data_IF_294912225821
#
_entry.id   IF_294912225821
#
_cell.length_a   1.000
_cell.length_b   1.000
_cell.length_c   1.000
_cell.angle_alpha   90.00
_cell.angle_beta   90.00
_cell.angle_gamma   90.00
#
_symmetry.space_group_name_H-M   'P 1'
#
loop_
_entity.id
_entity.type
_entity.pdbx_description
1 polymer ?
#
# COMPACT_ATOMS: atom_id res chain seq x y z
N UNK A 1 16.37 -5.11 63.32
CA UNK A 1 16.70 -3.71 62.41
C UNK A 1 17.95 -4.62 61.57
N UNK A 2 17.39 -4.81 60.14
CA UNK A 2 17.13 -3.71 59.09
C UNK A 2 16.24 -4.73 58.48
N UNK A 3 14.87 -4.17 58.22
CA UNK A 3 13.36 -4.34 57.60
C UNK A 3 13.45 -3.81 55.78
N UNK A 4 14.54 -3.21 55.77
CA UNK A 4 14.44 -1.89 54.14
C UNK A 4 15.40 -2.29 52.66
N UNK A 5 15.44 -3.44 52.80
CA UNK A 5 16.08 -4.30 51.66
C UNK A 5 15.16 -4.95 50.49
N UNK A 6 13.82 -4.28 51.15
CA UNK A 6 12.74 -5.03 49.97
C UNK A 6 12.36 -4.04 49.60
N UNK A 7 12.69 -3.09 49.33
CA UNK A 7 11.69 -1.54 49.16
C UNK A 7 12.17 -1.34 47.38
N UNK A 8 13.51 -1.59 47.03
CA UNK A 8 13.53 -1.01 45.55
C UNK A 8 13.96 -2.71 44.22
N UNK A 9 12.86 -3.20 44.38
CA UNK A 9 12.13 -4.03 43.06
C UNK A 9 11.36 -2.84 42.67
N UNK A 10 12.37 -2.20 41.44
CA UNK A 10 11.43 -1.66 40.80
C UNK A 10 10.25 -2.73 39.64
N UNK A 11 9.31 -2.53 40.00
CA UNK A 11 8.19 -3.53 39.10
C UNK A 11 8.33 -2.48 37.99
N UNK A 12 9.21 -2.66 37.16
CA UNK A 12 8.93 -2.40 35.58
C UNK A 12 8.10 -3.54 35.39
N UNK A 13 6.94 -3.06 34.91
CA UNK A 13 6.03 -3.87 34.94
C UNK A 13 6.57 -4.65 33.31
N UNK A 14 6.85 -5.86 33.41
CA UNK A 14 6.87 -7.09 32.38
C UNK A 14 6.07 -6.60 31.10
N UNK A 15 6.20 -6.25 29.83
CA UNK A 15 4.95 -5.93 29.20
C UNK A 15 3.73 -6.81 28.78
N UNK A 16 2.89 -7.45 29.50
CA UNK A 16 1.77 -8.29 29.18
C UNK A 16 0.94 -7.91 28.15
N UNK A 17 1.60 -7.93 27.26
CA UNK A 17 0.89 -7.69 26.06
C UNK A 17 -0.07 -9.30 25.42
N UNK A 18 -1.07 -9.02 25.68
CA UNK A 18 -1.80 -10.82 25.68
C UNK A 18 -3.03 -10.45 24.74
N UNK A 19 -3.25 -10.84 23.67
CA UNK A 19 -4.73 -11.01 22.62
C UNK A 19 -4.77 -11.83 23.25
N UNK A 20 -5.17 -12.50 24.36
CA UNK A 20 -6.51 -13.70 24.30
C UNK A 20 -7.77 -13.40 23.60
N UNK A 21 -8.22 -13.56 22.58
CA UNK A 21 -9.51 -13.58 22.18
C UNK A 21 -9.69 -12.83 21.20
N UNK A 22 -9.03 -13.19 19.29
CA UNK A 22 -8.70 -12.56 18.08
C UNK A 22 -9.74 -13.67 17.22
N UNK A 23 -10.68 -14.44 17.71
CA UNK A 23 -11.38 -15.38 16.58
C UNK A 23 -12.69 -14.55 16.47
N UNK A 24 -13.42 -13.77 17.15
CA UNK A 24 -14.69 -13.39 17.23
C UNK A 24 -14.22 -11.96 16.09
N UNK A 25 -13.61 -11.08 16.29
CA UNK A 25 -13.70 -10.38 15.52
C UNK A 25 -12.87 -10.12 13.77
N UNK A 26 -12.28 -11.11 13.81
CA UNK A 26 -11.76 -11.60 12.52
C UNK A 26 -12.41 -12.46 11.53
N UNK A 27 -13.54 -13.21 12.15
CA UNK A 27 -14.33 -14.35 11.15
C UNK A 27 -16.02 -13.57 11.58
N UNK A 28 -16.53 -12.48 11.96
CA UNK A 28 -17.52 -12.23 12.10
C UNK A 28 -18.16 -12.01 11.02
N UNK A 29 -19.86 -12.56 10.55
CA UNK A 29 -20.74 -11.60 9.86
C UNK A 29 -20.48 -10.43 9.69
N UNK A 30 -20.56 -10.24 8.49
CA UNK A 30 -21.04 -8.67 8.30
C UNK A 30 -22.35 -7.77 8.88
N UNK A 31 -23.19 -6.53 8.89
CA UNK A 31 -24.01 -6.48 9.35
C UNK A 31 -25.34 -6.38 8.14
N UNK A 32 -24.34 -6.47 6.67
CA UNK A 32 -24.91 -6.73 5.69
C UNK A 32 -25.36 -7.79 5.06
N UNK A 33 -24.91 -8.86 6.17
CA UNK A 33 -25.13 -10.10 5.90
C UNK A 33 -23.93 -11.07 5.18
N UNK A 34 -22.81 -9.84 4.22
CA UNK A 34 -21.65 -10.92 3.62
C UNK A 34 -20.75 -11.16 4.12
N UNK A 35 -20.02 -11.93 3.94
CA UNK A 35 -18.95 -12.90 4.88
C UNK A 35 -17.50 -12.29 4.23
N UNK A 36 -16.83 -11.43 4.68
CA UNK A 36 -16.04 -10.77 4.51
C UNK A 36 -14.88 -11.26 4.98
N UNK A 37 -13.93 -12.08 4.47
CA UNK A 37 -12.37 -12.37 4.19
C UNK A 37 -11.09 -11.75 3.38
N UNK A 38 -9.93 -11.86 3.61
CA UNK A 38 -9.05 -11.18 2.95
C UNK A 38 -9.58 -11.45 1.22
N UNK A 39 -9.75 -12.64 1.21
CA UNK A 39 -9.96 -13.41 0.28
C UNK A 39 -10.67 -12.85 -0.71
N UNK A 40 -12.39 -12.78 0.19
CA UNK A 40 -13.56 -12.32 -0.45
C UNK A 40 -13.67 -10.35 -0.43
N UNK A 41 -12.75 -10.32 0.02
CA UNK A 41 -12.07 -8.27 0.22
C UNK A 41 -11.52 -7.82 -1.20
N UNK A 42 -10.40 -8.92 -1.74
CA UNK A 42 -10.05 -9.05 -2.62
C UNK A 42 -10.56 -8.95 -4.02
N UNK A 43 -12.10 -9.28 -4.00
CA UNK A 43 -12.14 -9.74 -5.18
C UNK A 43 -13.44 -8.37 -5.51
N UNK A 44 -13.77 -7.88 -4.14
CA UNK A 44 -14.32 -5.49 -4.41
C UNK A 44 -13.15 -5.10 -5.22
N UNK A 45 -13.86 -4.73 -5.94
CA UNK A 45 -12.97 -3.78 -7.18
C UNK A 45 -11.66 -2.62 -6.61
N UNK A 46 -12.85 -2.22 -5.55
CA UNK A 46 -12.09 -0.85 -4.80
C UNK A 46 -10.83 -0.93 -3.94
N UNK A 47 -11.11 -2.19 -3.27
CA UNK A 47 -9.86 -3.00 -2.39
C UNK A 47 -8.88 -3.42 -3.38
N UNK A 48 -9.49 -4.22 -4.30
CA UNK A 48 -8.59 -5.25 -5.23
C UNK A 48 -7.28 -3.46 -5.49
N UNK A 49 -8.45 -2.53 -6.18
CA UNK A 49 -7.12 -1.27 -7.28
C UNK A 49 -6.60 -0.52 -5.37
N UNK A 50 -7.15 -0.41 -4.68
CA UNK A 50 -6.28 0.35 -3.24
C UNK A 50 -5.06 -0.68 -2.96
N UNK A 51 -4.91 -1.96 -2.96
CA UNK A 51 -4.48 -3.05 -2.95
C UNK A 51 -3.51 -2.71 -3.14
N UNK A 52 -3.30 -2.77 -5.04
CA UNK A 52 -2.61 -3.12 -6.08
C UNK A 52 -2.06 -1.62 -5.80
N UNK A 53 -2.63 -0.34 -6.00
CA UNK A 53 -1.46 0.78 -6.18
C UNK A 53 -0.57 1.03 -5.02
N UNK A 54 -0.93 0.61 -3.42
CA UNK A 54 -0.26 0.57 -2.62
C UNK A 54 1.14 0.06 -2.76
N UNK A 55 0.74 -1.34 -3.26
CA UNK A 55 1.77 -2.77 -3.10
C UNK A 55 2.68 -2.14 -4.57
N UNK A 56 2.38 -1.71 -5.75
CA UNK A 56 3.37 -1.81 -6.86
C UNK A 56 3.89 -0.61 -6.52
N UNK A 57 3.18 0.63 -6.03
CA UNK A 57 3.69 1.74 -5.43
C UNK A 57 5.53 1.67 -4.77
N UNK A 58 5.02 1.04 -3.62
CA UNK A 58 6.48 0.37 -3.07
C UNK A 58 7.25 -0.70 -3.69
N UNK A 59 6.95 -1.65 -4.18
CA UNK A 59 7.56 -2.76 -4.37
C UNK A 59 8.58 -1.64 -5.98
N UNK A 60 8.22 -0.43 -6.22
CA UNK A 60 9.01 -0.46 -7.72
C UNK A 60 9.91 0.76 -6.92
N UNK A 61 9.90 1.03 -5.68
CA UNK A 61 10.76 1.83 -5.20
C UNK A 61 11.94 1.28 -4.93
N UNK A 62 13.22 1.96 -5.40
CA UNK A 62 14.49 1.37 -5.13
C UNK A 62 14.79 1.21 -3.62
N UNK A 63 15.27 0.13 -3.17
CA UNK A 63 15.99 0.22 -1.54
C UNK A 63 17.04 -0.34 -1.80
N UNK A 64 17.60 -0.23 -1.14
CA UNK A 64 19.12 0.60 -1.13
C UNK A 64 19.59 0.53 0.54
N UNK A 65 21.13 -0.07 0.32
CA UNK A 65 21.45 -0.39 2.03
C UNK A 65 22.87 0.82 1.70
N UNK A 66 22.77 1.81 2.89
CA UNK A 66 23.79 3.16 3.24
C UNK A 66 24.97 2.43 4.40
N UNK A 67 25.73 3.66 3.72
CA UNK A 67 26.69 3.47 5.20
C UNK A 67 26.85 5.15 5.31
N UNK A 68 27.00 5.37 6.95
CA UNK A 68 27.19 6.35 7.41
C UNK A 68 28.65 7.10 6.96
N UNK A 69 29.12 7.87 6.53
CA UNK A 69 30.61 8.68 6.53
C UNK A 69 30.72 9.32 7.50
N UNK A 70 32.17 9.47 7.87
CA UNK A 70 32.99 9.90 9.04
C UNK A 70 32.32 11.07 8.92
N UNK A 71 32.32 11.93 7.97
CA UNK A 71 31.41 13.85 7.43
C UNK A 71 30.10 13.86 7.48
N UNK A 72 29.53 13.08 8.25
CA UNK A 72 28.21 12.69 8.11
C UNK A 72 27.61 12.91 6.79
N UNK A 73 27.89 12.04 5.85
CA UNK A 73 27.39 11.80 4.46
C UNK A 73 26.88 10.70 4.43
N UNK A 74 26.68 9.81 3.54
CA UNK A 74 25.82 8.50 3.34
C UNK A 74 26.64 8.15 1.69
N UNK A 75 26.83 6.68 1.83
CA UNK A 75 27.46 6.10 0.71
C UNK A 75 26.57 4.97 0.27
N UNK A 76 26.21 4.33 -0.87
CA UNK A 76 25.82 3.15 -0.98
C UNK A 76 26.65 2.43 -1.18
N UNK A 77 25.83 0.80 -0.44
CA UNK A 77 27.15 0.03 -0.05
C UNK A 77 26.33 -1.10 -0.92
N UNK A 78 27.13 -1.74 -2.21
CA UNK A 78 26.68 -3.21 -2.89
C UNK A 78 27.29 -4.24 -2.31
N UNK A 79 28.28 -4.51 -1.55
CA UNK A 79 29.40 -5.62 -1.51
C UNK A 79 28.83 -6.39 -0.14
N UNK A 80 27.40 -5.68 -0.03
CA UNK A 80 27.13 -6.62 1.39
C UNK A 80 26.22 -7.48 1.43
N UNK A 81 25.82 -8.87 2.55
CA UNK A 81 24.80 -9.66 1.73
C UNK A 81 23.62 -9.18 1.56
N UNK A 82 22.88 -8.26 2.25
CA UNK A 82 21.88 -7.79 2.41
C UNK A 82 21.23 -6.71 1.00
N UNK A 83 22.58 -6.53 0.48
CA UNK A 83 22.23 -5.45 -0.84
C UNK A 83 21.66 -6.33 -1.81
N UNK A 84 21.98 -7.48 -1.97
CA UNK A 84 21.89 -8.20 -3.26
C UNK A 84 20.28 -8.78 -2.83
N UNK A 85 19.60 -9.12 -1.56
CA UNK A 85 18.46 -9.83 -0.81
C UNK A 85 17.81 -8.13 -0.76
N UNK A 86 18.05 -6.99 -0.77
CA UNK A 86 17.08 -6.35 -0.82
C UNK A 86 16.65 -5.57 -2.15
N UNK A 87 17.62 -5.69 -3.32
CA UNK A 87 17.41 -4.99 -4.69
C UNK A 87 17.15 -5.79 -5.56
N UNK A 88 17.73 -6.87 -5.97
CA UNK A 88 17.59 -7.78 -7.12
C UNK A 88 16.57 -9.48 -6.46
N UNK A 89 17.18 -10.25 -5.76
CA UNK A 89 16.15 -10.99 -5.54
C UNK A 89 16.35 -11.64 -3.99
N UNK A 90 15.37 -12.01 -2.70
CA UNK A 90 15.56 -11.99 -1.65
C UNK A 90 15.44 -13.39 -1.25
N UNK A 91 15.33 -14.11 -2.36
CA UNK A 91 15.30 -15.55 -2.52
C UNK A 91 15.53 -16.23 -4.11
N UNK A 92 15.99 -17.50 -4.20
CA UNK A 92 15.87 -17.72 -5.37
C UNK A 92 14.86 -18.03 -6.20
N UNK A 93 13.43 -17.96 -5.62
CA UNK A 93 12.30 -17.90 -6.09
C UNK A 93 11.29 -16.72 -6.70
N UNK A 94 12.14 -15.72 -5.97
CA UNK A 94 11.39 -14.41 -6.30
C UNK A 94 12.19 -13.42 -6.66
N UNK A 95 12.28 -12.13 -7.10
CA UNK A 95 12.32 -10.81 -7.28
C UNK A 95 11.82 -9.88 -6.18
N UNK A 96 13.21 -8.78 -5.77
CA UNK A 96 13.08 -8.20 -4.65
C UNK A 96 11.25 -7.37 -5.05
N UNK A 97 11.22 -7.06 -6.08
CA UNK A 97 9.74 -6.51 -6.68
C UNK A 97 8.55 -7.49 -6.11
N UNK A 98 8.51 -8.52 -6.37
CA UNK A 98 7.34 -9.74 -5.90
C UNK A 98 7.30 -9.51 -4.38
N UNK A 99 8.32 -9.83 -4.07
CA UNK A 99 8.93 -9.92 -2.27
C UNK A 99 8.27 -8.55 -1.62
N UNK A 100 8.65 -7.78 -1.83
CA UNK A 100 7.75 -6.50 -1.32
C UNK A 100 6.41 -5.94 -1.56
N UNK A 101 6.07 -6.20 -2.97
CA UNK A 101 4.38 -6.54 -3.41
C UNK A 101 3.51 -7.60 -2.38
N UNK A 102 4.46 -8.69 -2.23
CA UNK A 102 3.84 -9.76 -1.69
C UNK A 102 3.88 -9.40 0.02
N UNK A 103 4.63 -9.02 0.48
CA UNK A 103 4.80 -8.47 1.93
C UNK A 103 3.65 -6.95 2.36
N UNK A 104 3.64 -6.52 1.18
CA UNK A 104 2.91 -5.42 1.44
C UNK A 104 1.59 -5.70 0.91
N UNK A 105 1.47 -6.09 0.12
CA UNK A 105 -0.12 -7.04 0.29
C UNK A 105 -0.62 -7.79 1.76
N UNK A 106 0.46 -8.62 2.03
CA UNK A 106 0.07 -8.59 3.81
C UNK A 106 0.44 -8.11 5.01
N UNK A 107 0.52 -6.46 4.80
CA UNK A 107 0.48 -5.66 5.55
C UNK A 107 -1.17 -5.13 4.99
N UNK A 108 -1.52 -4.71 4.13
CA UNK A 108 -2.74 -3.98 3.84
C UNK A 108 -3.81 -5.11 4.06
N UNK A 109 -3.94 -6.69 3.89
CA UNK A 109 -5.14 -7.33 4.24
C UNK A 109 -5.31 -7.37 5.76
N UNK A 110 -3.90 -8.73 6.25
CA UNK A 110 -4.10 -8.62 7.89
C UNK A 110 -3.14 -8.17 8.08
N UNK A 111 -2.73 -6.72 8.16
CA UNK A 111 -1.72 -5.38 9.38
C UNK A 111 -0.84 -6.12 9.83
N UNK A 112 -0.51 -7.47 9.11
CA UNK A 112 1.44 -7.97 9.54
C UNK A 112 1.91 -8.33 8.16
N UNK A 113 2.92 -8.24 8.21
CA UNK A 113 3.87 -9.06 7.30
C UNK A 113 5.11 -9.69 7.92
N UNK A 114 5.43 -11.07 7.76
CA UNK A 114 6.34 -11.65 7.84
C UNK A 114 6.93 -12.35 7.39
N UNK A 115 8.42 -12.37 7.37
CA UNK A 115 9.51 -13.09 6.21
C UNK A 115 10.32 -13.86 7.29
N UNK A 116 10.79 -15.03 6.96
CA UNK A 116 11.58 -16.25 7.78
C UNK A 116 12.91 -15.49 7.41
N UNK A 117 13.66 -15.32 8.03
CA UNK A 117 15.43 -14.90 8.11
C UNK A 117 16.17 -15.99 7.67
N UNK A 118 16.84 -16.55 6.65
CA UNK A 118 17.68 -17.61 6.47
C UNK A 118 19.25 -16.99 6.56
N UNK A 119 20.19 -17.49 7.32
CA UNK A 119 21.37 -17.76 7.47
C UNK A 119 22.24 -18.45 7.57
N UNK A 120 23.75 -18.47 7.03
CA UNK A 120 24.93 -19.07 6.89
C UNK A 120 25.15 -19.61 7.80
N UNK A 121 26.40 -20.21 8.36
CA UNK A 121 27.02 -20.71 9.35
C UNK A 121 27.73 -19.50 9.68
N UNK A 122 28.09 -18.03 9.06
CA UNK A 122 28.39 -17.46 9.29
C UNK A 122 27.82 -16.18 9.90
N UNK A 123 26.36 -16.50 10.12
CA UNK A 123 25.17 -15.88 10.82
C UNK A 123 25.30 -14.54 9.62
N UNK A 124 25.37 -14.49 8.48
CA UNK A 124 25.02 -13.61 7.33
C UNK A 124 23.56 -14.19 6.70
N UNK A 125 23.21 -13.33 6.57
CA UNK A 125 21.53 -13.08 5.73
C UNK A 125 21.74 -13.56 4.39
N UNK A 126 21.12 -15.14 3.75
CA UNK A 126 20.96 -15.25 2.89
C UNK A 126 20.12 -15.64 1.89
N UNK A 127 18.64 -15.25 2.67
CA UNK A 127 17.67 -15.73 2.27
C UNK A 127 16.16 -14.53 3.28
N UNK A 128 15.22 -14.51 2.58
CA UNK A 128 13.91 -14.06 2.99
C UNK A 128 13.02 -14.74 1.94
N UNK A 129 12.11 -15.14 3.11
CA UNK A 129 11.31 -15.88 2.66
C UNK A 129 9.57 -15.58 3.37
N UNK A 130 8.79 -15.33 2.29
CA UNK A 130 7.55 -14.29 2.68
C UNK A 130 6.79 -15.74 4.07
N UNK A 131 5.98 -15.69 4.56
CA UNK A 131 5.53 -16.36 5.35
C UNK A 131 3.88 -16.22 5.65
N UNK A 132 2.95 -16.26 5.57
CA UNK A 132 1.31 -16.80 5.75
C UNK A 132 1.28 -16.05 6.89
N UNK A 133 0.43 -14.50 7.01
CA UNK A 133 0.03 -13.71 8.13
C UNK A 133 -0.80 -14.63 8.77
N UNK A 134 -1.99 -15.15 7.97
CA UNK A 134 -3.40 -15.66 8.77
C UNK A 134 -2.77 -17.44 9.42
N UNK A 135 -1.43 -17.66 9.84
CA UNK A 135 -0.42 -19.20 10.10
C UNK A 135 0.58 -18.79 11.02
N UNK A 136 0.49 -17.36 11.00
CA UNK A 136 1.46 -16.79 12.06
C UNK A 136 0.89 -16.35 13.81
N UNK A 137 1.03 -16.63 14.90
CA UNK A 137 1.25 -15.90 15.86
C UNK A 137 2.15 -15.59 16.62
N UNK A 138 1.89 -14.45 17.17
CA UNK A 138 3.08 -13.77 18.03
C UNK A 138 2.85 -13.71 19.94
N UNK A 139 3.52 -13.97 20.69
CA UNK A 139 3.59 -14.44 21.77
C UNK A 139 5.27 -13.89 22.29
N UNK A 140 4.92 -13.81 23.85
CA UNK A 140 6.01 -13.05 25.14
C UNK A 140 6.19 -14.14 25.48
N UNK A 141 7.32 -14.69 25.70
CA UNK A 141 7.89 -16.10 26.39
C UNK A 141 7.93 -15.42 28.22
N UNK A 142 7.80 -15.58 29.28
CA UNK A 142 8.00 -15.53 30.86
C UNK A 142 8.72 -14.18 30.74
N UNK A 143 9.83 -14.81 29.85
CA UNK A 143 11.06 -13.73 29.96
C UNK A 143 11.44 -12.63 29.55
N UNK A 144 9.98 -12.40 28.58
CA UNK A 144 9.84 -11.11 28.23
C UNK A 144 10.42 -11.26 26.43
N UNK A 145 10.68 -12.10 26.08
CA UNK A 145 11.48 -12.37 24.59
C UNK A 145 10.01 -12.47 23.35
N UNK A 146 10.25 -12.39 22.85
CA UNK A 146 9.29 -12.84 21.32
C UNK A 146 9.91 -13.85 20.37
N UNK A 147 8.58 -14.47 20.65
CA UNK A 147 8.62 -15.51 19.79
C UNK A 147 7.23 -15.64 18.58
N UNK A 148 7.54 -16.49 17.81
CA UNK A 148 6.90 -16.75 16.81
C UNK A 148 6.45 -18.11 16.44
N UNK A 149 5.25 -18.32 16.91
CA UNK A 149 4.24 -19.84 16.22
C UNK A 149 4.17 -19.59 14.62
N UNK A 150 4.76 -20.66 13.74
CA UNK A 150 4.05 -20.75 12.50
C UNK A 150 3.31 -21.98 12.10
N UNK A 151 2.06 -22.59 11.93
CA UNK A 151 1.46 -23.70 11.14
C UNK A 151 2.18 -23.72 10.24
N UNK A 152 2.52 -24.98 9.87
CA UNK A 152 2.71 -25.70 8.16
C UNK A 152 1.67 -26.45 7.99
N UNK A 153 1.21 -26.13 7.06
CA UNK A 153 0.31 -27.18 6.31
C UNK A 153 1.17 -27.94 5.73
N UNK A 154 0.30 -29.50 5.29
CA UNK A 154 0.65 -30.57 4.31
C UNK A 154 0.52 -29.79 3.04
N UNK A 155 0.23 -28.66 2.60
CA UNK A 155 0.60 -28.62 1.14
C UNK A 155 1.83 -28.24 0.49
N UNK A 156 2.87 -27.42 1.81
CA UNK A 156 3.96 -26.75 1.38
C UNK A 156 4.68 -27.95 1.72
N UNK A 157 4.88 -29.06 1.91
CA UNK A 157 5.78 -30.15 2.08
C UNK A 157 5.16 -31.39 2.01
N UNK A 158 5.23 -32.50 0.91
CA UNK A 158 4.85 -33.81 1.22
C UNK A 158 5.34 -34.52 2.45
N UNK A 159 4.72 -34.17 3.46
CA UNK A 159 5.12 -34.69 4.52
C UNK A 159 3.99 -35.40 5.18
N UNK A 160 3.41 -36.91 4.96
CA UNK A 160 2.88 -37.56 6.02
C UNK A 160 1.50 -37.04 7.27
N UNK A 161 0.03 -36.61 6.66
CA UNK A 161 -1.16 -36.06 7.80
C UNK A 161 -1.10 -35.50 8.79
N UNK A 162 0.25 -34.64 9.18
CA UNK A 162 -0.13 -33.64 10.20
C UNK A 162 0.57 -32.07 10.14
N UNK A 163 -0.48 -31.27 10.42
CA UNK A 163 0.45 -29.80 10.44
C UNK A 163 1.15 -29.69 11.68
N UNK A 164 2.28 -29.21 11.24
CA UNK A 164 3.07 -28.84 11.99
C UNK A 164 3.31 -27.51 12.51
N UNK A 165 3.44 -27.11 13.89
CA UNK A 165 3.52 -25.93 14.17
C UNK A 165 5.76 -25.84 14.67
N UNK A 166 6.00 -24.87 14.10
CA UNK A 166 7.41 -24.32 14.41
C UNK A 166 7.11 -22.97 15.30
N UNK A 167 8.40 -23.02 16.21
CA UNK A 167 8.41 -21.48 17.14
C UNK A 167 9.55 -21.48 16.19
N UNK A 168 9.52 -20.46 16.06
CA UNK A 168 10.60 -19.35 15.40
C UNK A 168 10.70 -17.96 16.44
N UNK A 169 12.28 -18.14 16.79
CA UNK A 169 13.10 -16.61 17.50
C UNK A 169 12.99 -15.48 16.70
N UNK A 170 13.06 -14.31 17.56
CA UNK A 170 12.61 -12.93 17.13
C UNK A 170 13.93 -12.76 16.19
N UNK A 171 14.85 -13.20 16.23
CA UNK A 171 15.70 -12.90 15.48
C UNK A 171 16.10 -13.81 13.94
N UNK A 172 15.08 -14.65 13.92
CA UNK A 172 14.40 -15.83 12.66
C UNK A 172 13.53 -14.97 11.69
N UNK A 173 12.65 -14.11 12.49
CA UNK A 173 11.74 -13.42 11.42
C UNK A 173 11.87 -11.67 11.38
N UNK A 174 11.62 -11.48 10.64
CA UNK A 174 11.61 -10.25 10.00
C UNK A 174 9.93 -9.98 9.72
N UNK A 175 9.84 -8.86 10.83
CA UNK A 175 8.26 -8.82 11.48
C UNK A 175 8.27 -7.43 10.93
N UNK A 176 6.91 -6.96 9.97
CA UNK A 176 6.68 -5.40 9.78
C UNK A 176 5.06 -5.43 10.25
N UNK A 177 5.10 -4.76 11.48
CA UNK A 177 3.47 -4.97 11.71
C UNK A 177 2.61 -3.39 11.63
N UNK A 178 1.84 -3.18 10.94
CA UNK A 178 0.78 -2.05 10.62
C UNK A 178 0.64 -1.25 11.74
N UNK A 179 -0.41 -0.56 11.89
CA UNK A 179 -1.25 0.39 12.55
C UNK A 179 -2.09 -0.79 13.56
N UNK A 180 -1.46 -0.86 14.99
CA UNK A 180 -1.68 -2.14 15.93
C UNK A 180 -2.30 -0.83 17.52
N UNK A 181 -3.13 -1.59 18.54
CA UNK A 181 -3.08 -1.23 19.90
C UNK A 181 -1.30 -0.90 20.68
N UNK A 182 -0.80 -2.20 20.41
CA UNK A 182 0.06 -2.57 21.37
C UNK A 182 1.80 -2.69 20.89
N UNK A 183 1.58 -2.01 19.82
CA UNK A 183 2.95 -1.91 18.91
C UNK A 183 3.61 -2.79 18.38
N UNK A 184 3.35 -4.41 18.78
CA UNK A 184 3.44 -5.62 18.46
C UNK A 184 2.30 -6.15 17.40
N UNK A 185 1.28 -6.24 17.36
CA UNK A 185 0.18 -6.23 16.06
C UNK A 185 0.01 -5.45 15.65
N UNK A 186 -0.28 -5.65 13.92
CA UNK A 186 -1.49 -4.31 13.60
C UNK A 186 -2.14 -5.09 13.35
N UNK A 187 -3.80 -4.49 13.67
CA UNK A 187 -4.77 -4.79 13.01
C UNK A 187 -5.18 -4.66 11.70
N UNK A 188 -5.80 -6.06 11.34
CA UNK A 188 -6.03 -6.16 9.75
C UNK A 188 -7.02 -5.38 8.98
N UNK A 189 -6.75 -4.24 8.22
CA UNK A 189 -7.27 -3.16 7.42
C UNK A 189 -8.66 -3.14 7.39
N UNK A 190 -8.85 -5.07 6.78
CA UNK A 190 -9.94 -5.77 6.31
C UNK A 190 -10.92 -5.89 7.26
N UNK A 191 -10.56 -6.28 8.36
CA UNK A 191 -11.24 -6.63 9.40
C UNK A 191 -12.13 -5.42 10.45
N UNK A 192 -10.79 -4.39 10.36
CA UNK A 192 -11.44 -3.02 10.45
C UNK A 192 -12.60 -2.61 9.93
N UNK A 193 -12.18 -2.55 8.50
CA UNK A 193 -13.10 -2.06 7.54
C UNK A 193 -14.80 -3.17 7.06
N UNK A 194 -14.79 -4.55 7.85
CA UNK A 194 -15.48 -5.18 6.90
C UNK A 194 -16.65 -5.08 7.09
N UNK A 195 -17.50 -3.73 7.67
CA UNK A 195 -19.15 -3.83 7.05
C UNK A 195 -19.34 -2.58 6.39
N UNK A 196 -18.24 -1.94 6.07
CA UNK A 196 -18.50 -1.10 4.20
C UNK A 196 -17.84 -1.84 2.98
N UNK A 197 -16.87 -2.46 3.28
CA UNK A 197 -16.82 -3.95 2.12
C UNK A 197 -17.88 -4.61 2.46
N UNK A 198 -18.72 -5.05 3.53
CA UNK A 198 -19.62 -5.96 3.00
C UNK A 198 -20.83 -5.31 2.64
N UNK A 199 -21.49 -4.15 2.74
CA UNK A 199 -22.43 -2.88 2.05
C UNK A 199 -22.04 -3.16 0.72
N UNK A 200 -20.99 -2.67 0.67
CA UNK A 200 -20.29 -2.89 -1.45
C UNK A 200 -20.37 -4.47 -1.88
N UNK A 201 -20.11 -5.40 -1.49
CA UNK A 201 -20.72 -6.45 -1.63
C UNK A 201 -21.96 -7.34 -2.20
N UNK A 202 -22.46 -6.23 -0.91
CA UNK A 202 -23.87 -6.99 -1.22
C UNK A 202 -24.64 -5.80 -2.11
N UNK A 203 -24.01 -4.84 -2.04
CA UNK A 203 -24.92 -3.63 -3.39
C UNK A 203 -24.42 -4.30 -4.36
N UNK A 204 -23.21 -4.79 -4.84
CA UNK A 204 -22.86 -5.43 -6.74
C UNK A 204 -23.88 -6.73 -6.50
N UNK A 205 -23.70 -7.65 -5.54
CA UNK A 205 -24.91 -8.66 -5.86
C UNK A 205 -26.36 -8.42 -5.73
N UNK A 206 -26.45 -7.40 -5.17
CA UNK A 206 -28.26 -6.83 -5.38
C UNK A 206 -28.39 -6.37 -6.58
N UNK A 207 -27.08 -5.19 -7.91
CA UNK A 207 -27.20 -4.96 -9.08
C UNK A 207 -27.13 -5.98 -9.52
N UNK A 208 -26.17 -6.91 -9.74
CA UNK A 208 -25.70 -7.98 -10.18
C UNK A 208 -27.31 -8.89 -10.48
N UNK A 209 -27.87 -9.16 -9.33
CA UNK A 209 -29.22 -10.21 -9.89
C UNK A 209 -30.54 -8.99 -10.30
N UNK A 210 -30.21 -8.02 -9.86
CA UNK A 210 -31.47 -7.37 -10.70
C UNK A 210 -31.19 -7.29 -12.15
N UNK A 211 -29.87 -6.60 -12.70
CA UNK A 211 -29.53 -7.06 -14.63
C UNK A 211 -30.10 -8.32 -14.58
N UNK A 212 -29.29 -9.19 -13.65
CA UNK A 212 -29.36 -10.77 -14.26
C UNK A 212 -31.26 -11.17 -14.33
N UNK A 213 -31.49 -10.61 -14.13
CA UNK A 213 -33.60 -10.91 -14.24
C UNK A 213 -33.79 -9.54 -14.86
N UNK A 214 -33.16 -9.09 -15.88
CA UNK A 214 -33.70 -8.35 -17.37
C UNK A 214 -33.93 -6.94 -16.27
N UNK A 215 -33.63 -6.68 -15.59
CA UNK A 215 -34.14 -5.29 -15.02
C UNK A 215 -35.37 -4.70 -14.69
N UNK A 216 -36.32 -6.07 -15.29
CA UNK A 216 -38.13 -5.66 -15.28
C UNK A 216 -38.94 -6.17 -14.08
N UNK A 217 -39.25 -5.22 -13.68
CA UNK A 217 -39.76 -5.41 -11.94
C UNK A 217 -41.29 -6.44 -12.89
N UNK A 218 -41.11 -7.15 -12.28
CA UNK A 218 -42.72 -8.35 -12.59
C UNK A 218 -43.56 -7.94 -12.14
N UNK A 219 -44.25 -7.54 -13.54
CA UNK A 219 -45.79 -7.14 -13.39
C UNK A 219 -46.81 -8.12 -12.30
N UNK A 220 -47.76 -7.13 -11.97
CA UNK A 220 -49.07 -8.00 -11.21
C UNK A 220 -50.37 -7.99 -12.85
N UNK A 221 -50.37 -9.41 -12.67
CA UNK A 221 -51.84 -9.84 -13.13
C UNK A 221 -53.13 -9.75 -12.76
N UNK A 222 -53.53 -9.03 -13.01
CA UNK A 222 -54.81 -8.55 -12.28
C UNK A 222 -56.02 -9.01 -12.83
N UNK A 223 -56.78 -10.02 -12.44
CA UNK A 223 -58.67 -10.47 -12.87
C UNK A 223 -59.16 -9.99 -12.37
N UNK A 224 -60.38 -9.60 -12.79
CA UNK A 224 -61.65 -8.56 -12.09
C UNK A 224 -63.00 -9.74 -11.23
N UNK A 225 -62.74 -10.80 -11.14
CA UNK A 225 -63.21 -12.24 -11.13
C UNK A 225 -62.43 -12.89 -10.19
N UNK A 226 -63.31 -14.24 -9.82
CA UNK A 226 -62.18 -15.67 -9.04
C UNK A 226 -61.28 -16.39 -10.71
N UNK A 227 -60.21 -16.22 -10.43
CA UNK A 227 -59.59 -17.09 -11.37
C UNK A 227 -59.41 -18.65 -11.07
N UNK A 228 -60.48 -19.29 -11.65
CA UNK A 228 -60.46 -20.72 -11.80
C UNK A 228 -59.85 -21.67 -12.02
N UNK A 229 -58.35 -21.32 -12.50
CA UNK A 229 -57.17 -22.19 -12.17
C UNK A 229 -55.81 -21.88 -11.93
N UNK A 230 -55.30 -20.69 -10.84
CA UNK A 230 -54.21 -20.10 -10.87
C UNK A 230 -52.67 -20.91 -11.12
N UNK A 231 -52.76 -21.83 -10.90
CA UNK A 231 -51.25 -22.86 -11.47
C UNK A 231 -50.99 -22.93 -12.91
N UNK A 232 -52.29 -23.34 -13.73
CA UNK A 232 -52.35 -23.16 -15.10
C UNK A 232 -52.04 -21.43 -15.92
N UNK A 233 -52.19 -20.91 -15.31
CA UNK A 233 -52.08 -19.56 -15.58
C UNK A 233 -50.95 -19.06 -15.55
N UNK A 234 -50.50 -19.20 -14.55
CA UNK A 234 -48.78 -19.14 -13.59
C UNK A 234 -47.80 -19.71 -14.59
N UNK A 235 -48.08 -20.82 -14.98
CA UNK A 235 -47.38 -22.24 -16.32
C UNK A 235 -47.47 -21.14 -17.48
N UNK A 236 -48.59 -20.91 -17.90
CA UNK A 236 -48.96 -20.17 -19.50
C UNK A 236 -48.12 -19.38 -19.50
N UNK A 237 -47.54 -18.11 -18.16
CA UNK A 237 -47.18 -16.56 -18.24
C UNK A 237 -46.09 -17.45 -18.07
N UNK A 238 -45.35 -17.94 -17.42
CA UNK A 238 -43.79 -18.36 -17.51
C UNK A 238 -43.55 -18.97 -18.80
N UNK A 239 -43.96 -19.93 -19.26
CA UNK A 239 -44.03 -20.19 -20.48
C UNK A 239 -43.57 -19.39 -21.47
N UNK A 240 -44.16 -18.47 -21.86
CA UNK A 240 -44.56 -16.91 -22.73
C UNK A 240 -43.55 -16.20 -22.50
N UNK A 241 -42.45 -16.28 -21.03
CA UNK A 241 -41.38 -14.80 -21.12
C UNK A 241 -40.19 -15.65 -20.08
N UNK A 242 -40.02 -16.69 -20.01
CA UNK A 242 -38.96 -17.92 -19.87
C UNK A 242 -38.39 -18.28 -20.99
N UNK A 243 -36.91 -17.86 -21.18
CA UNK A 243 -36.09 -18.03 -22.03
C UNK A 243 -35.68 -16.93 -23.28
N UNK A 244 -34.67 -16.98 -23.93
CA UNK A 244 -34.45 -16.01 -25.02
C UNK A 244 -35.47 -14.79 -25.67
N UNK A 245 -36.54 -15.33 -25.70
CA UNK A 245 -37.61 -14.95 -26.14
C UNK A 245 -38.43 -14.18 -25.31
N UNK A 246 -37.43 -13.29 -24.00
CA UNK A 246 -38.20 -12.20 -23.14
C UNK A 246 -38.78 -11.20 -23.47
N UNK A 247 -39.06 -10.99 -25.14
CA UNK A 247 -39.52 -10.01 -25.38
C UNK A 247 -40.90 -10.09 -26.34
N UNK A 248 -41.38 -11.48 -26.01
CA UNK A 248 -42.73 -11.85 -26.82
C UNK A 248 -43.75 -11.05 -26.36
N UNK A 249 -44.70 -10.86 -27.36
CA UNK A 249 -46.38 -10.09 -26.57
C UNK A 249 -46.71 -10.76 -26.28
N UNK A 250 -47.00 -10.39 -25.15
CA UNK A 250 -47.98 -11.36 -24.10
C UNK A 250 -49.42 -11.07 -24.30
N UNK A 251 -49.88 -11.83 -24.44
CA UNK A 251 -51.71 -12.06 -25.17
C UNK A 251 -52.42 -12.75 -23.90
N UNK A 252 -52.86 -11.61 -22.89
CA UNK A 252 -53.98 -11.53 -21.98
C UNK A 252 -55.18 -12.47 -22.28
N UNK A 253 -55.45 -13.21 -21.44
CA UNK A 253 -57.27 -14.22 -21.51
C UNK A 253 -58.01 -12.92 -21.32
N UNK A 254 -59.20 -12.88 -21.66
CA UNK A 254 -60.41 -11.74 -21.57
C UNK A 254 -60.53 -11.28 -20.40
N UNK A 255 -60.49 -9.92 -20.25
CA UNK A 255 -60.36 -8.90 -18.87
C UNK A 255 -59.17 -9.07 -17.97
N UNK A 256 -57.52 -9.49 -18.34
CA UNK A 256 -57.04 -9.54 -17.73
C UNK A 256 -56.14 -8.05 -17.82
N UNK A 257 -55.64 -7.68 -17.11
CA UNK A 257 -54.69 -6.53 -17.15
C UNK A 257 -53.09 -6.76 -16.33
N UNK A 258 -52.41 -6.41 -17.17
CA UNK A 258 -50.75 -6.28 -16.77
C UNK A 258 -50.71 -5.29 -15.86
N UNK A 259 -50.39 -4.76 -14.46
CA UNK A 259 -49.82 -3.82 -14.00
C UNK A 259 -47.80 -3.65 -14.14
N UNK A 260 -47.62 -2.96 -15.34
CA UNK A 260 -46.05 -2.93 -15.19
C UNK A 260 -45.66 -2.36 -13.61
N UNK A 261 -45.07 -2.89 -13.08
CA UNK A 261 -44.48 -2.79 -11.72
C UNK A 261 -42.98 -1.73 -12.39
N UNK A 262 -42.99 -0.20 -12.20
CA UNK A 262 -42.18 0.47 -12.78
C UNK A 262 -40.74 0.32 -12.08
N UNK A 263 -39.81 0.60 -12.73
CA UNK A 263 -38.44 0.62 -11.62
C UNK A 263 -38.41 2.01 -10.47
N UNK A 264 -38.20 1.72 -9.37
CA UNK A 264 -38.47 2.74 -8.22
C UNK A 264 -37.57 3.45 -8.49
N UNK A 265 -37.85 5.09 -8.61
CA UNK A 265 -36.99 6.05 -8.32
C UNK A 265 -35.52 6.18 -7.62
N UNK A 266 -35.76 5.01 -6.84
CA UNK A 266 -34.32 4.71 -5.52
C UNK A 266 -33.56 4.10 -6.12
N UNK A 267 -33.66 3.65 -7.72
CA UNK A 267 -32.73 3.40 -8.53
C UNK A 267 -31.31 3.78 -9.15
N UNK A 268 -32.08 5.24 -9.35
CA UNK A 268 -30.73 6.56 -9.50
C UNK A 268 -29.90 6.75 -8.18
N UNK A 269 -30.05 6.69 -7.21
CA UNK A 269 -29.72 6.87 -5.79
C UNK A 269 -28.97 5.50 -5.44
N UNK A 270 -29.10 4.11 -6.12
CA UNK A 270 -28.23 3.05 -6.26
C UNK A 270 -26.91 3.56 -6.93
N UNK A 271 -26.77 3.98 -8.24
CA UNK A 271 -25.77 4.30 -8.34
C UNK A 271 -24.64 5.50 -7.83
N UNK A 272 -25.16 6.55 -7.06
CA UNK A 272 -24.54 7.17 -6.09
C UNK A 272 -24.34 6.55 -5.26
N UNK A 273 -24.92 5.41 -4.31
CA UNK A 273 -24.55 5.08 -3.71
C UNK A 273 -23.32 3.98 -4.18
N UNK A 274 -23.19 3.27 -5.06
CA UNK A 274 -21.87 2.73 -5.34
C UNK A 274 -20.73 3.71 -5.37
N UNK A 275 -21.10 4.88 -6.22
CA UNK A 275 -19.65 5.75 -6.12
C UNK A 275 -18.76 5.67 -4.87
N UNK A 276 -20.09 6.62 -3.37
CA UNK A 276 -19.97 6.50 -2.34
C UNK A 276 -19.12 5.42 -1.82
N UNK A 277 -19.24 4.32 -1.95
CA UNK A 277 -18.93 3.32 -1.76
C UNK A 277 -17.02 3.07 -1.98
N UNK A 278 -16.98 3.55 -3.21
CA UNK A 278 -15.59 3.25 -3.71
C UNK A 278 -14.64 4.44 -2.83
N UNK A 279 -15.11 5.57 -2.89
CA UNK A 279 -14.92 6.65 -1.53
C UNK A 279 -14.22 6.37 -0.11
N UNK A 280 -15.34 5.83 0.78
CA UNK A 280 -15.52 4.67 1.25
C UNK A 280 -14.37 3.91 2.03
N UNK A 281 -14.24 3.33 1.02
CA UNK A 281 -13.04 1.86 0.93
C UNK A 281 -11.80 2.53 0.58
N UNK A 282 -11.66 3.67 -0.31
CA UNK A 282 -10.12 4.20 -0.68
C UNK A 282 -9.53 5.35 0.78
N UNK A 283 -10.73 5.67 1.40
CA UNK A 283 -10.24 6.19 2.94
C UNK A 283 -9.42 5.45 3.94
N UNK A 284 -9.84 4.15 3.69
CA UNK A 284 -9.24 2.87 4.58
C UNK A 284 -8.00 3.01 4.74
N UNK A 285 -7.40 3.04 3.41
CA UNK A 285 -5.78 2.74 2.80
C UNK A 285 -5.43 4.14 2.84
N UNK A 286 -6.19 5.51 2.70
CA UNK A 286 -5.57 6.94 2.31
C UNK A 286 -5.13 7.08 0.76
N UNK A 287 -6.28 6.21 -0.16
CA UNK A 287 -5.66 6.34 -1.23
C UNK A 287 -6.41 7.52 -2.06
N UNK A 288 -5.99 9.02 -2.54
CA UNK A 288 -6.64 9.63 -3.35
C UNK A 288 -7.68 8.95 -4.48
N UNK A 289 -8.81 9.54 -4.47
CA UNK A 289 -10.03 8.74 -5.45
C UNK A 289 -9.24 8.40 -6.86
N UNK A 290 -8.78 9.52 -7.48
CA UNK A 290 -8.39 9.59 -9.05
C UNK A 290 -7.07 8.59 -8.90
N UNK A 291 -6.63 7.91 -7.75
CA UNK A 291 -5.94 6.89 -8.59
C UNK A 291 -6.49 5.81 -8.25
N UNK A 292 -7.57 5.24 -7.94
CA UNK A 292 -8.27 4.18 -8.09
C UNK A 292 -9.67 4.75 -9.48
N UNK A 293 -9.53 5.57 -10.49
CA UNK A 293 -10.54 5.71 -11.36
C UNK A 293 -11.27 6.65 -10.89
N UNK A 294 -11.31 7.17 -10.14
CA UNK A 294 -12.88 8.67 -9.42
C UNK A 294 -11.91 10.00 -9.65
N UNK A 295 -12.45 10.67 -10.96
CA UNK A 295 -12.07 11.88 -11.35
C UNK A 295 -13.35 12.98 -11.38
N UNK A 296 -14.20 12.93 -10.92
CA UNK A 296 -15.51 13.99 -10.97
C UNK A 296 -15.20 15.00 -10.77
N UNK A 297 -14.52 15.05 -9.43
CA UNK A 297 -14.11 16.32 -8.94
C UNK A 297 -12.36 16.62 -8.89
N UNK A 298 -12.25 16.16 -9.39
CA UNK A 298 -10.27 16.06 -9.82
C UNK A 298 -10.19 17.25 -11.58
N UNK A 299 -9.25 18.18 -11.21
CA UNK A 299 -9.10 18.82 -11.89
C UNK A 299 -7.40 18.83 -12.61
N UNK A 300 -6.85 18.93 -13.25
CA UNK A 300 -5.50 18.75 -13.92
C UNK A 300 -4.14 19.17 -12.70
N UNK A 301 -4.56 20.40 -12.29
CA UNK A 301 -3.50 21.08 -11.16
C UNK A 301 -3.74 20.10 -9.91
N UNK A 302 -5.36 20.44 -9.51
CA UNK A 302 -5.56 19.52 -8.41
C UNK A 302 -4.89 17.95 -8.46
N UNK A 303 -4.37 16.89 -9.37
CA UNK A 303 -4.18 16.15 -9.79
C UNK A 303 -2.97 15.59 -9.13
N UNK A 304 -1.81 16.59 -9.66
CA UNK A 304 -0.43 16.63 -9.61
C UNK A 304 -0.16 16.97 -7.80
N UNK A 305 -0.94 17.64 -7.16
CA UNK A 305 -1.15 18.01 -5.85
C UNK A 305 -1.48 17.07 -4.97
N UNK A 306 -2.44 16.45 -5.54
CA UNK A 306 -2.89 15.44 -5.04
C UNK A 306 -1.97 13.78 -5.15
N UNK A 307 -1.25 13.97 -5.81
CA UNK A 307 -0.30 12.44 -6.29
C UNK A 307 0.93 12.87 -5.26
N UNK A 308 1.34 14.38 -5.25
CA UNK A 308 2.67 14.60 -4.26
C UNK A 308 1.94 14.50 -2.63
N UNK A 309 0.74 14.87 -2.14
CA UNK A 309 0.08 14.37 -1.18
C UNK A 309 0.29 12.56 -0.66
N UNK A 310 -0.64 11.74 -1.63
CA UNK A 310 -0.15 10.70 -1.40
C UNK A 310 0.97 10.13 -1.52
N UNK A 311 1.94 10.20 -1.77
CA UNK A 311 3.29 10.09 -1.42
C UNK A 311 3.82 10.47 -0.56
N UNK A 312 3.65 11.93 0.27
CA UNK A 312 3.75 12.29 1.84
C UNK A 312 3.30 11.65 2.45
N UNK A 313 1.76 11.81 2.70
CA UNK A 313 1.41 11.65 3.57
C UNK A 313 0.65 9.72 3.70
N UNK A 314 0.63 8.82 2.67
CA UNK A 314 0.42 7.67 2.33
C UNK A 314 1.74 7.03 2.34
N UNK A 315 2.38 7.02 0.75
CA UNK A 315 3.42 6.07 0.78
C UNK A 315 4.65 6.43 2.29
N UNK A 316 5.17 7.57 1.96
CA UNK A 316 6.12 7.67 2.72
C UNK A 316 6.02 6.73 4.12
N UNK A 317 5.34 6.81 4.88
CA UNK A 317 4.91 6.39 6.03
C UNK A 317 5.19 4.83 6.30
N UNK A 318 4.76 4.39 4.80
CA UNK A 318 4.50 2.44 4.74
C UNK A 318 6.42 2.55 4.73
N UNK A 319 7.06 3.74 4.33
CA UNK A 319 8.41 3.04 3.65
C UNK A 319 9.08 3.73 4.79
N UNK A 320 8.83 4.46 5.79
CA UNK A 320 9.76 4.37 6.98
C UNK A 320 9.41 3.33 7.97
N UNK A 321 7.96 3.00 8.01
CA UNK A 321 7.92 1.81 8.82
C UNK A 321 8.24 0.68 8.09
N UNK A 322 9.15 0.23 6.60
CA UNK A 322 9.54 -0.73 6.17
C UNK A 322 11.28 -0.59 6.77
N UNK A 323 11.54 0.60 6.73
CA UNK A 323 12.86 0.84 6.86
C UNK A 323 13.48 0.25 8.04
N UNK A 324 12.62 1.18 9.28
CA UNK A 324 12.64 0.88 10.35
C UNK A 324 12.57 -0.53 11.24
N UNK A 325 11.68 -1.43 10.54
CA UNK A 325 11.43 -2.72 10.42
C UNK A 325 12.53 -3.82 10.13
N UNK A 326 13.25 -3.55 9.24
CA UNK A 326 14.50 -3.82 8.47
C UNK A 326 15.39 -3.69 8.91
N UNK A 327 16.28 -2.17 9.49
CA UNK A 327 17.22 -1.51 10.22
C UNK A 327 16.94 -2.37 11.59
N UNK A 328 16.16 -2.51 12.42
CA UNK A 328 16.46 -3.19 13.23
C UNK A 328 16.37 -4.91 13.62
N UNK A 329 15.85 -5.26 12.56
CA UNK A 329 16.00 -6.58 12.17
C UNK A 329 17.19 -7.72 11.80
N UNK A 330 17.11 -7.04 10.48
CA UNK A 330 18.23 -6.84 9.47
C UNK A 330 19.74 -6.88 9.96
N UNK A 331 19.89 -5.93 10.38
CA UNK A 331 21.20 -5.71 10.43
C UNK A 331 21.92 -6.02 11.95
N UNK A 332 22.99 -6.55 12.22
CA UNK A 332 23.35 -6.79 13.24
C UNK A 332 23.26 -5.58 13.94
N UNK A 333 23.95 -5.99 15.92
CA UNK A 333 24.29 -4.72 17.05
C UNK A 333 24.90 -3.97 16.60
N UNK A 334 26.36 -4.64 15.93
CA UNK A 334 27.11 -3.43 15.53
C UNK A 334 27.40 -3.20 14.14
N UNK A 335 26.25 -3.55 13.29
CA UNK A 335 25.88 -2.67 11.90
C UNK A 335 25.30 -1.54 12.17
N UNK A 336 24.20 -1.67 13.55
CA UNK A 336 23.03 -0.43 13.67
C UNK A 336 24.33 0.57 13.76
N UNK A 337 23.62 1.99 13.16
CA UNK A 337 24.75 3.16 13.25
C UNK A 337 25.81 3.39 12.33
N UNK A 338 25.79 2.22 11.35
CA UNK A 338 26.88 2.14 10.72
C UNK A 338 26.19 2.16 9.19
N UNK A 339 25.11 1.54 9.22
CA UNK A 339 24.26 0.70 8.06
C UNK A 339 23.08 1.00 8.34
N UNK A 340 22.36 1.80 6.91
CA UNK A 340 21.00 1.83 7.39
C UNK A 340 20.48 1.15 5.83
N UNK A 341 19.25 1.04 5.72
CA UNK A 341 18.26 0.62 4.34
C UNK A 341 17.20 1.63 4.67
N UNK A 342 17.29 1.94 3.05
CA UNK A 342 16.23 3.46 2.72
C UNK A 342 15.89 3.66 1.47
N UNK A 343 14.47 3.39 1.33
CA UNK A 343 14.09 3.31 -0.27
C UNK A 343 14.33 4.94 -0.60
N UNK A 344 14.25 4.72 -1.95
CA UNK A 344 14.36 6.53 -2.70
C UNK A 344 13.30 6.59 -3.28
N UNK A 345 12.72 7.73 -2.41
CA UNK A 345 11.22 7.91 -3.05
C UNK A 345 11.10 9.11 -3.85
N UNK A 346 12.99 9.99 -4.01
CA UNK A 346 12.78 11.24 -5.04
C UNK A 346 12.63 11.10 -6.34
N UNK A 347 12.68 9.58 -6.74
CA UNK A 347 11.74 9.96 -8.47
C UNK A 347 10.51 10.44 -8.38
N UNK A 348 9.66 10.15 -7.66
CA UNK A 348 8.13 9.94 -7.24
C UNK A 348 8.01 11.39 -6.96
N UNK A 349 8.78 11.68 -6.29
CA UNK A 349 8.45 13.46 -5.54
C UNK A 349 8.98 14.26 -6.45
N UNK A 350 9.54 14.19 -7.39
CA UNK A 350 9.84 14.88 -9.15
C UNK A 350 8.61 15.53 -9.56
N UNK A 351 8.86 17.36 -9.38
CA UNK A 351 7.44 17.74 -10.18
C UNK A 351 7.74 17.64 -11.58
N UNK A 352 6.86 17.58 -12.41
CA UNK A 352 6.86 17.76 -13.92
C UNK A 352 8.16 18.21 -14.46
N UNK A 353 8.91 18.12 -15.38
CA UNK A 353 10.29 18.12 -15.71
C UNK A 353 10.01 19.30 -16.21
N UNK A 354 9.49 20.37 -16.47
CA UNK A 354 9.44 21.62 -17.17
C UNK A 354 9.96 22.44 -15.95
N UNK A 355 8.98 22.87 -14.98
CA UNK A 355 8.68 22.78 -13.40
C UNK A 355 10.49 22.92 -12.58
N UNK A 356 10.71 21.53 -12.95
CA UNK A 356 12.18 21.51 -11.93
C UNK A 356 13.52 21.62 -12.99
N UNK A 357 13.18 21.88 -14.35
CA UNK A 357 14.15 21.99 -15.27
C UNK A 357 14.22 23.71 -14.90
N UNK A 358 13.62 24.48 -14.90
CA UNK A 358 13.18 26.07 -14.26
C UNK A 358 13.58 26.26 -13.59
N UNK A 359 13.66 25.77 -12.27
CA UNK A 359 14.13 25.12 -10.78
C UNK A 359 15.39 25.30 -11.15
N UNK A 360 16.26 24.19 -11.18
CA UNK A 360 17.28 24.35 -11.61
C UNK A 360 18.32 25.26 -12.83
N UNK A 361 17.38 25.77 -13.80
CA UNK A 361 18.23 26.88 -14.73
C UNK A 361 18.29 28.23 -13.31
N UNK A 362 16.93 28.48 -12.40
CA UNK A 362 17.31 29.18 -11.64
C UNK A 362 18.35 29.54 -10.39
N UNK A 363 18.51 28.36 -10.13
CA UNK A 363 19.57 28.21 -9.19
C UNK A 363 20.95 27.96 -9.68
N UNK A 364 21.14 27.39 -10.66
CA UNK A 364 22.25 27.61 -11.82
C UNK A 364 22.89 29.18 -12.11
N UNK A 365 21.67 29.90 -12.15
CA UNK A 365 21.69 31.61 -12.80
C UNK A 365 22.18 32.20 -11.38
N UNK A 366 21.40 31.82 -10.17
CA UNK A 366 21.95 32.73 -8.76
C UNK A 366 22.80 32.28 -8.24
N UNK A 367 24.28 31.07 -8.56
CA UNK A 367 25.23 30.62 -8.18
C UNK A 367 25.20 30.03 -6.90
N UNK A 368 23.73 29.36 -6.80
CA UNK A 368 23.85 27.94 -5.55
C UNK A 368 24.17 26.78 -6.19
N UNK A 369 23.67 26.46 -7.20
CA UNK A 369 23.95 25.33 -7.95
C UNK A 369 25.27 25.00 -9.25
N UNK A 370 25.72 23.82 -8.95
CA UNK A 370 26.84 24.12 -10.36
C UNK A 370 25.87 22.71 -10.81
N UNK A 371 27.05 22.34 -12.04
CA UNK A 371 26.24 21.25 -13.05
C UNK A 371 26.55 20.21 -12.38
N UNK A 372 27.50 19.59 -11.60
CA UNK A 372 27.26 18.72 -11.06
C UNK A 372 26.52 18.40 -9.19
N UNK A 373 25.94 19.53 -9.18
CA UNK A 373 25.25 19.24 -7.94
C UNK A 373 23.84 18.94 -8.73
N UNK A 374 23.51 19.42 -10.10
CA UNK A 374 22.33 19.33 -10.44
C UNK A 374 22.21 17.75 -11.31
N UNK A 375 23.45 17.46 -11.88
CA UNK A 375 23.76 16.17 -12.15
C UNK A 375 23.23 15.18 -10.98
N UNK A 376 24.10 15.14 -9.97
CA UNK A 376 23.88 14.61 -8.79
C UNK A 376 22.55 13.97 -8.32
N UNK A 377 22.23 15.30 -8.22
CA UNK A 377 19.91 15.55 -8.14
C UNK A 377 19.20 14.79 -8.99
N UNK A 378 19.90 14.66 -10.15
CA UNK A 378 19.45 13.65 -11.64
C UNK A 378 19.98 12.42 -11.59
N UNK A 379 20.96 11.74 -10.96
CA UNK A 379 21.13 10.68 -11.02
C UNK A 379 22.12 10.38 -12.23
N UNK A 380 22.89 11.30 -13.02
CA UNK A 380 23.30 11.27 -13.63
C UNK A 380 25.46 11.21 -13.75
N UNK A 381 25.94 10.99 -14.29
CA UNK A 381 27.55 10.82 -14.02
C UNK A 381 27.70 12.29 -13.97
N UNK A 382 29.18 12.40 -12.97
CA UNK A 382 29.65 13.81 -12.69
C UNK A 382 30.56 14.28 -13.86
N UNK A 383 30.65 15.47 -14.14
CA UNK A 383 31.19 15.91 -15.21
C UNK A 383 32.69 16.11 -14.41
N UNK A 384 33.87 15.88 -14.63
CA UNK A 384 35.18 15.81 -14.46
C UNK A 384 35.61 17.31 -13.89
N UNK A 385 36.24 17.65 -12.64
CA UNK A 385 36.43 18.65 -12.16
C UNK A 385 36.81 20.11 -12.99
N UNK A 386 38.14 19.50 -13.75
CA UNK A 386 38.78 20.03 -15.20
C UNK A 386 37.66 20.57 -16.33
N UNK A 387 36.84 20.39 -16.36
CA UNK A 387 35.85 20.11 -17.29
C UNK A 387 34.66 21.38 -16.98
N UNK A 388 34.81 22.14 -15.52
CA UNK A 388 34.01 22.65 -14.97
C UNK A 388 32.82 22.71 -14.12
N UNK A 389 32.76 21.11 -14.05
CA UNK A 389 31.53 20.65 -13.13
C UNK A 389 31.15 21.13 -12.06
N UNK A 390 31.94 21.35 -11.49
CA UNK A 390 32.03 22.15 -10.09
C UNK A 390 32.14 23.65 -9.59
N UNK A 391 31.71 24.39 -10.96
CA UNK A 391 31.80 25.79 -11.47
C UNK A 391 30.74 26.16 -10.55
N UNK A 392 30.53 26.86 -9.71
CA UNK A 392 29.27 28.07 -9.20
C UNK A 392 29.43 29.73 -10.69
N UNK A 393 28.64 29.15 -11.09
CA UNK A 393 28.62 30.41 -11.94
C UNK A 393 27.66 31.47 -11.24
N UNK A 394 27.96 32.92 -11.32
CA UNK A 394 26.69 33.83 -10.60
C UNK A 394 26.73 34.93 -11.81
N UNK A 395 25.40 34.87 -12.49
CA UNK A 395 25.30 36.24 -13.15
C UNK A 395 25.81 37.66 -12.86
N UNK A 396 26.42 38.31 -14.14
CA UNK A 396 26.92 39.23 -13.72
C UNK A 396 26.57 40.46 -14.09
N UNK A 397 25.34 40.15 -14.43
CA UNK A 397 24.59 41.28 -15.01
C UNK A 397 24.01 42.26 -14.07
N UNK A 398 23.72 41.47 -12.59
CA UNK A 398 23.15 42.76 -11.83
C UNK A 398 24.22 42.93 -10.68
N UNK A 399 25.07 44.08 -11.24
CA UNK A 399 25.32 45.44 -10.11
C UNK A 399 24.56 46.41 -9.94
N UNK A 400 25.30 46.60 -8.98
CA UNK A 400 24.58 48.38 -8.42
C UNK A 400 25.02 49.71 -10.06
N UNK A 401 24.24 50.42 -10.14
CA UNK A 401 23.73 51.07 -11.38
C UNK A 401 25.04 51.71 -11.65
N UNK A 402 26.01 52.72 -10.31
CA UNK A 402 26.92 53.14 -10.85
C UNK A 402 28.77 52.09 -11.30
N UNK A 403 28.49 50.92 -11.14
CA UNK A 403 29.44 50.25 -11.62
C UNK A 403 28.74 49.51 -13.10
N UNK A 404 28.06 49.69 -13.61
CA UNK A 404 27.11 49.12 -15.02
C UNK A 404 28.61 49.28 -15.98
N UNK A 405 29.18 48.34 -16.53
CA UNK A 405 30.13 48.24 -17.75
C UNK A 405 31.44 47.77 -17.37
N UNK A 406 31.58 47.79 -16.03
CA UNK A 406 32.93 47.04 -15.22
C UNK A 406 33.29 45.72 -15.87
N UNK A 407 32.01 45.05 -16.26
CA UNK A 407 32.40 43.71 -17.25
C UNK A 407 33.26 43.59 -17.88
N UNK A 408 33.54 44.43 -18.93
CA UNK A 408 34.53 44.57 -20.16
C UNK A 408 35.95 44.88 -19.87
N UNK A 409 36.41 46.08 -18.30
CA UNK A 409 37.79 46.18 -18.16
C UNK A 409 38.34 44.51 -17.73
N UNK A 410 39.28 44.40 -18.79
CA UNK A 410 40.27 43.62 -18.88
C UNK A 410 41.66 44.17 -18.14
N UNK A 411 41.96 44.11 -16.68
CA UNK A 411 42.64 44.30 -16.11
C UNK A 411 44.04 44.16 -17.29
N UNK A 412 44.83 44.66 -17.79
CA UNK A 412 46.11 44.36 -18.91
C UNK A 412 46.98 44.33 -17.49
N UNK A 413 47.42 43.78 -16.97
CA UNK A 413 49.00 44.01 -16.35
C UNK A 413 49.59 44.15 -17.03
N UNK A 414 50.18 45.34 -17.19
CA UNK A 414 51.39 45.89 -18.19
C UNK A 414 52.85 45.55 -17.37
N UNK A 415 53.21 45.08 -17.94
CA UNK A 415 54.85 44.49 -17.98
C UNK A 415 55.53 45.90 -18.19
N UNK A 416 55.75 46.76 -17.66
CA UNK A 416 56.62 47.89 -17.69
C UNK A 416 57.38 47.99 -16.38
N UNK A 417 59.12 48.04 -16.87
CA UNK A 417 59.79 48.75 -16.15
C UNK A 417 60.52 48.02 -15.06
N UNK A 418 61.86 47.49 -15.69
CA UNK A 418 63.11 48.31 -15.61
C UNK A 418 63.71 47.75 -14.17
#
# INVERSE_FOLDING_TARGET
>A
MSIFNKLFHTNKASPKNTLSSTMSFLFGSTTAGQNVTERTAMQNTAVYACVRVLAESLATLPLHLYQLTDDGGKQRVNDHSLSFLLHDAPNPEMTSFIFRETMMNHLLLWGNAYAQIIRNGQGQITGLYPLMPDRMDVNRARNGELYYTYTRNYDDYQAKDESKQVVLLSDEVLHIAGLGFDGLIGYSPIAMAKNAIGLSLAAEQYGSTFFKNDATPGGILEHPSVVKDPERLRKSWQSQFSGPSGHSIAVLEEGMTFHQLSIPPDQAQFLDTRKFQLDEIARIFRIPPHMIGDLERSTFSNIEQQSLEFVKYTLNPWCVRWEQAMNQQLLSKEEQGRYFIKFNVDGLMRGDYESRMNGYAIGRQNGWLSANDIRELEDLNRIPTEDGGDEYLVNGNMLPVKDAGQFYQTKTTGSDQA
#
